data_IF_790528341209
#
_entry.id   IF_790528341209
#
_cell.length_a   1.000
_cell.length_b   1.000
_cell.length_c   1.000
_cell.angle_alpha   90.00
_cell.angle_beta   90.00
_cell.angle_gamma   90.00
#
_symmetry.space_group_name_H-M   'P 1'
#
loop_
_entity.id
_entity.type
_entity.pdbx_description
1 polymer ?
#
# COMPACT_ATOMS: atom_id res chain seq x y z
N UNK A 1 3.49 24.47 80.00
CA UNK A 1 3.08 25.71 80.23
C UNK A 1 2.20 25.92 78.84
N UNK A 2 1.47 26.66 78.99
CA UNK A 2 0.72 27.54 78.19
C UNK A 2 -0.78 27.85 78.69
N UNK A 3 -0.64 29.48 78.75
CA UNK A 3 -1.55 30.14 79.73
C UNK A 3 -3.06 29.94 79.02
N UNK A 4 -4.08 29.77 79.59
CA UNK A 4 -5.65 30.34 79.76
C UNK A 4 -5.63 31.70 79.13
N UNK A 5 -6.30 31.80 77.80
CA UNK A 5 -7.14 33.18 77.46
C UNK A 5 -8.04 33.61 78.85
N UNK A 6 -7.47 34.74 79.41
CA UNK A 6 -8.09 35.68 79.99
C UNK A 6 -8.39 36.83 79.06
N UNK A 7 -9.26 37.06 77.91
CA UNK A 7 -8.97 38.49 77.27
C UNK A 7 -10.00 39.43 77.36
N UNK A 8 -10.40 39.47 78.59
CA UNK A 8 -11.53 40.56 79.16
C UNK A 8 -11.24 41.12 80.18
N UNK A 9 -11.20 42.09 80.65
CA UNK A 9 -11.31 42.75 82.04
C UNK A 9 -12.56 42.51 82.72
N UNK A 10 -12.23 42.57 84.39
CA UNK A 10 -13.35 41.46 85.49
C UNK A 10 -14.60 42.90 85.25
N UNK A 11 -14.19 44.01 84.53
CA UNK A 11 -15.48 44.99 84.62
C UNK A 11 -16.30 44.72 83.09
N UNK A 12 -16.21 44.15 82.32
CA UNK A 12 -16.27 43.94 80.74
C UNK A 12 -15.17 44.95 79.64
N UNK A 13 -14.20 45.58 80.18
CA UNK A 13 -13.75 46.21 79.26
C UNK A 13 -12.53 45.29 78.06
N UNK A 14 -12.67 45.70 77.11
CA UNK A 14 -11.32 45.44 76.23
C UNK A 14 -9.89 45.74 76.23
N UNK A 15 -9.33 44.24 76.54
CA UNK A 15 -7.94 44.18 77.13
C UNK A 15 -7.10 44.43 75.51
N UNK A 16 -7.40 43.65 75.00
CA UNK A 16 -6.86 43.80 73.37
C UNK A 16 -7.33 43.35 72.40
N UNK A 17 -7.15 44.02 71.46
CA UNK A 17 -8.07 44.39 69.96
C UNK A 17 -7.10 43.47 69.03
N UNK A 18 -7.73 42.57 68.15
CA UNK A 18 -6.92 41.68 67.61
C UNK A 18 -6.81 42.32 66.08
N UNK A 19 -6.25 42.25 64.98
CA UNK A 19 -6.08 42.87 63.84
C UNK A 19 -7.27 43.45 63.28
N UNK A 20 -8.16 42.70 63.52
CA UNK A 20 -9.59 43.12 62.94
C UNK A 20 -10.27 43.96 63.86
N UNK A 21 -9.80 44.33 64.86
CA UNK A 21 -10.17 45.21 65.53
C UNK A 21 -11.90 44.73 66.70
N UNK A 22 -10.82 42.62 66.81
CA UNK A 22 -12.44 42.17 67.71
C UNK A 22 -11.88 42.51 69.31
N UNK A 23 -12.54 42.56 70.43
CA UNK A 23 -11.98 42.21 71.75
C UNK A 23 -11.97 40.96 72.12
N UNK A 24 -10.45 40.71 72.38
CA UNK A 24 -9.73 38.94 72.24
C UNK A 24 -10.09 38.10 71.47
N UNK A 25 -9.93 38.49 70.33
CA UNK A 25 -10.11 37.90 68.99
C UNK A 25 -8.92 37.45 68.21
N UNK A 26 -8.75 36.44 67.28
CA UNK A 26 -7.66 35.55 66.78
C UNK A 26 -7.88 35.96 65.26
N UNK A 27 -7.71 36.96 64.81
CA UNK A 27 -8.09 37.50 63.49
C UNK A 27 -8.66 37.29 62.51
N UNK A 28 -9.63 35.83 62.76
CA UNK A 28 -10.64 34.54 62.31
C UNK A 28 -11.88 36.06 61.48
N UNK A 29 -11.82 36.91 62.47
CA UNK A 29 -13.12 37.47 61.97
C UNK A 29 -12.93 38.70 60.74
N UNK A 30 -12.06 38.45 60.06
CA UNK A 30 -11.90 39.54 59.34
C UNK A 30 -10.61 38.84 58.46
N UNK A 31 -10.69 37.21 58.71
CA UNK A 31 -9.82 36.30 57.66
C UNK A 31 -10.79 36.20 56.12
N UNK A 32 -10.05 35.66 55.48
CA UNK A 32 -10.86 35.55 54.39
C UNK A 32 -10.39 35.42 53.11
N UNK A 33 -10.74 35.44 51.84
CA UNK A 33 -9.70 35.31 50.51
C UNK A 33 -9.65 36.61 50.38
N UNK A 34 -8.26 37.09 50.54
CA UNK A 34 -7.23 38.31 50.17
C UNK A 34 -6.80 38.53 48.58
N UNK A 35 -7.00 37.68 47.62
CA UNK A 35 -6.00 37.81 46.32
C UNK A 35 -7.86 37.97 45.68
N UNK A 36 -7.43 39.29 44.89
CA UNK A 36 -8.26 39.78 44.10
C UNK A 36 -8.72 39.00 42.51
N UNK A 37 -7.60 38.23 42.42
CA UNK A 37 -8.17 37.27 41.05
C UNK A 37 -8.68 35.93 41.56
N UNK A 38 -9.29 35.72 42.42
CA UNK A 38 -10.13 34.82 43.13
C UNK A 38 -11.82 35.02 42.92
N UNK A 39 -12.36 33.80 42.83
CA UNK A 39 -13.90 33.70 42.68
C UNK A 39 -14.42 34.20 43.98
N UNK A 40 -13.79 34.01 45.14
CA UNK A 40 -14.44 34.29 46.55
C UNK A 40 -13.46 35.40 47.00
N UNK A 41 -12.72 36.60 46.30
CA UNK A 41 -12.25 37.24 46.89
C UNK A 41 -12.86 38.48 47.87
N UNK A 42 -12.55 38.57 48.98
CA UNK A 42 -13.03 39.53 50.00
C UNK A 42 -12.44 40.84 50.05
N UNK A 43 -13.15 41.94 50.50
CA UNK A 43 -12.12 43.27 49.67
C UNK A 43 -12.00 43.68 51.42
N UNK A 44 -13.13 42.71 52.07
CA UNK A 44 -12.85 42.98 53.68
C UNK A 44 -11.90 42.13 54.59
N UNK A 45 -11.34 41.02 53.75
CA UNK A 45 -9.90 40.30 54.31
C UNK A 45 -8.91 41.18 54.83
N UNK A 46 -8.39 41.31 55.73
CA UNK A 46 -7.29 41.48 55.99
C UNK A 46 -5.83 40.92 56.04
N UNK A 47 -6.50 39.15 56.27
CA UNK A 47 -5.76 38.23 56.38
C UNK A 47 -6.10 36.96 55.53
N UNK A 48 -5.09 36.19 54.63
CA UNK A 48 -5.44 35.75 53.63
C UNK A 48 -5.97 34.45 54.88
N UNK A 49 -7.19 33.43 54.91
CA UNK A 49 -7.06 32.25 55.59
C UNK A 49 -6.50 31.05 54.46
N UNK A 50 -6.58 30.87 53.36
CA UNK A 50 -6.60 30.09 52.33
C UNK A 50 -7.60 29.48 51.83
N UNK A 51 -8.54 30.04 51.97
CA UNK A 51 -10.19 30.21 51.09
C UNK A 51 -10.57 30.58 49.85
N UNK A 52 -9.47 31.43 49.11
CA UNK A 52 -9.21 31.56 47.80
C UNK A 52 -9.49 30.08 47.08
N UNK A 53 -10.48 30.54 45.88
CA UNK A 53 -10.87 29.99 45.40
C UNK A 53 -10.52 30.23 43.74
N UNK A 54 -9.63 29.54 42.89
CA UNK A 54 -9.21 30.21 41.80
C UNK A 54 -9.69 28.62 40.57
N UNK A 55 -10.67 29.59 40.00
CA UNK A 55 -11.19 28.99 38.56
C UNK A 55 -10.24 28.78 37.60
N UNK A 56 -10.00 27.41 37.31
CA UNK A 56 -9.12 27.21 35.97
C UNK A 56 -8.48 25.76 35.47
N UNK A 57 -8.15 25.43 34.49
CA UNK A 57 -7.82 23.98 34.25
C UNK A 57 -6.70 23.56 35.57
N UNK A 58 -7.15 22.71 36.34
CA UNK A 58 -6.45 21.94 36.91
C UNK A 58 -5.26 21.02 36.94
N UNK A 59 -5.58 20.27 35.71
CA UNK A 59 -4.98 19.25 35.29
C UNK A 59 -3.71 19.76 34.33
N UNK A 60 -2.82 19.11 35.18
CA UNK A 60 -1.00 19.53 34.60
C UNK A 60 -0.85 19.08 33.16
N UNK A 61 -1.46 17.99 32.53
CA UNK A 61 -1.78 17.69 31.29
C UNK A 61 -2.09 17.94 30.09
N UNK A 62 -2.66 18.73 30.61
CA UNK A 62 -3.68 19.69 29.53
C UNK A 62 -2.66 21.13 29.05
N UNK A 63 -3.28 21.52 28.07
CA UNK A 63 -2.65 22.94 26.98
C UNK A 63 -2.84 23.83 27.87
N UNK A 64 -3.88 24.19 28.83
CA UNK A 64 -4.30 25.34 29.42
C UNK A 64 -4.27 25.29 31.04
N UNK A 65 -3.09 24.10 31.47
CA UNK A 65 -3.23 24.34 32.92
C UNK A 65 -2.60 25.52 33.52
N UNK A 66 -3.54 26.10 34.36
CA UNK A 66 -3.26 26.68 35.49
C UNK A 66 -2.83 26.54 36.51
N UNK A 67 -1.34 26.81 37.24
CA UNK A 67 -0.75 26.57 38.25
C UNK A 67 -1.89 26.89 39.25
N UNK A 68 -2.27 28.70 39.23
CA UNK A 68 -2.59 28.91 40.28
C UNK A 68 -4.05 28.71 40.44
N UNK A 69 -4.82 27.71 39.61
CA UNK A 69 -6.19 26.93 39.53
C UNK A 69 -6.26 26.19 40.65
N UNK A 70 -7.05 26.19 41.74
CA UNK A 70 -7.40 25.23 42.77
C UNK A 70 -8.96 24.24 42.76
N UNK A 71 -9.87 24.73 41.90
CA UNK A 71 -11.12 24.59 41.62
C UNK A 71 -11.21 24.50 39.97
N UNK A 72 -11.14 22.92 39.62
CA UNK A 72 -11.93 22.59 37.95
C UNK A 72 -12.61 23.22 37.88
N UNK A 73 -13.29 24.36 36.85
CA UNK A 73 -14.01 24.87 35.80
C UNK A 73 -14.52 24.01 34.89
N UNK A 74 -13.74 22.33 34.19
CA UNK A 74 -14.13 21.91 33.06
C UNK A 74 -13.48 22.74 31.76
N UNK A 75 -12.61 23.76 32.13
CA UNK A 75 -12.04 24.17 30.97
C UNK A 75 -10.72 23.82 30.10
N UNK A 76 -10.08 22.64 30.96
CA UNK A 76 -9.06 22.15 30.52
C UNK A 76 -9.10 21.36 28.62
N UNK A 77 -8.21 22.19 28.51
CA UNK A 77 -8.46 21.25 26.83
C UNK A 77 -7.27 20.11 26.68
N UNK A 78 -7.47 19.42 26.14
CA UNK A 78 -6.81 18.30 26.10
C UNK A 78 -6.79 18.25 24.21
N UNK A 79 -5.22 18.27 23.69
CA UNK A 79 -4.80 18.21 22.38
C UNK A 79 -5.00 16.26 22.28
N UNK A 80 -5.82 16.28 20.75
CA UNK A 80 -5.39 14.51 20.76
C UNK A 80 -6.00 14.40 20.01
N UNK A 81 -6.15 12.95 18.94
CA UNK A 81 -7.49 12.54 17.98
C UNK A 81 -8.85 12.57 18.91
N UNK A 82 -9.53 12.95 18.46
CA UNK A 82 -10.97 12.94 19.05
C UNK A 82 -11.87 12.08 18.04
N UNK A 83 -11.25 11.62 17.25
CA UNK A 83 -12.06 10.57 16.15
C UNK A 83 -12.15 9.19 16.55
N UNK A 84 -13.23 8.68 16.85
CA UNK A 84 -13.30 7.06 17.62
C UNK A 84 -13.05 6.13 16.27
N UNK A 85 -13.06 6.37 15.50
CA UNK A 85 -12.41 5.56 14.19
C UNK A 85 -11.21 5.46 13.84
N UNK A 86 -10.20 6.40 14.14
CA UNK A 86 -8.82 6.65 14.23
C UNK A 86 -7.89 5.25 15.23
N UNK A 87 -7.16 4.59 14.84
CA UNK A 87 -5.99 4.12 15.44
C UNK A 87 -5.43 4.44 16.88
N UNK A 88 -5.28 6.18 17.13
CA UNK A 88 -4.92 6.51 17.77
C UNK A 88 -5.42 7.72 18.69
N UNK A 89 -7.15 6.96 18.31
CA UNK A 89 -8.11 8.09 19.24
C UNK A 89 -7.69 8.08 20.90
N UNK A 90 -7.73 9.38 21.45
CA UNK A 90 -7.69 9.66 22.47
C UNK A 90 -8.69 9.82 23.09
N UNK A 91 -9.71 9.09 24.00
CA UNK A 91 -11.32 9.46 24.50
C UNK A 91 -10.97 10.51 25.50
N UNK A 92 -9.91 11.15 26.20
CA UNK A 92 -9.32 11.84 26.89
C UNK A 92 -9.41 13.64 26.04
N UNK A 93 -9.49 13.51 24.63
CA UNK A 93 -8.82 14.66 24.03
C UNK A 93 -10.39 15.46 23.81
N UNK A 94 -9.92 16.77 24.00
CA UNK A 94 -11.19 17.45 23.56
C UNK A 94 -11.42 18.47 22.90
N UNK A 95 -9.85 18.68 22.09
CA UNK A 95 -9.73 19.06 20.80
C UNK A 95 -8.78 18.48 19.94
N UNK A 96 -9.39 18.54 18.70
CA UNK A 96 -8.51 17.85 17.86
C UNK A 96 -7.59 18.79 17.36
N UNK A 97 -6.20 17.72 17.45
CA UNK A 97 -5.05 18.25 16.93
C UNK A 97 -4.54 17.97 15.67
N UNK A 98 -5.67 17.22 14.62
CA UNK A 98 -5.05 16.49 13.52
C UNK A 98 -3.79 15.53 13.71
N UNK A 99 -3.51 14.95 14.49
CA UNK A 99 -2.99 13.96 15.08
C UNK A 99 -3.52 12.29 14.97
N UNK A 100 -4.85 12.69 14.37
CA UNK A 100 -5.82 11.55 13.76
C UNK A 100 -4.94 10.36 12.63
N UNK A 101 -4.62 9.03 12.98
CA UNK A 101 -4.25 8.53 12.12
C UNK A 101 -5.45 7.56 11.65
N UNK A 102 -5.65 7.59 10.49
CA UNK A 102 -6.71 6.76 9.83
C UNK A 102 -5.57 5.37 8.65
N UNK A 103 -5.43 4.15 9.22
CA UNK A 103 -5.22 3.33 8.67
C UNK A 103 -6.08 2.47 7.17
N UNK A 104 -5.66 2.48 6.09
CA UNK A 104 -5.95 1.87 4.99
C UNK A 104 -4.98 2.31 3.66
N UNK A 105 -5.61 1.71 2.75
CA UNK A 105 -5.31 2.12 1.78
C UNK A 105 -4.91 3.36 1.27
N UNK A 106 -3.87 3.99 0.98
CA UNK A 106 -3.79 5.20 0.83
C UNK A 106 -3.43 5.55 -0.95
N UNK A 107 -3.59 4.55 -1.84
CA UNK A 107 -3.08 4.60 -3.21
C UNK A 107 -4.38 4.51 -3.80
N UNK A 108 -4.48 6.11 -4.75
CA UNK A 108 -5.78 6.06 -4.92
C UNK A 108 -6.30 5.33 -6.98
N UNK A 109 -5.04 4.55 -7.22
CA UNK A 109 -5.24 3.57 -7.90
C UNK A 109 -5.75 1.91 -7.71
N UNK A 110 -5.31 1.96 -6.19
CA UNK A 110 -6.21 0.59 -6.03
C UNK A 110 -7.15 0.54 -5.96
N UNK A 111 -7.85 -0.95 -5.65
CA UNK A 111 -9.29 -0.96 -5.78
C UNK A 111 -10.18 -0.67 -4.34
N UNK A 112 -9.59 -0.81 -3.40
CA UNK A 112 -9.67 -0.96 -1.82
C UNK A 112 -9.48 0.92 -1.19
N UNK A 113 -9.16 1.74 -2.49
CA UNK A 113 -8.62 2.78 -2.05
C UNK A 113 -9.80 3.49 -0.96
N UNK A 114 -8.90 3.96 0.29
CA UNK A 114 -9.78 4.73 1.22
C UNK A 114 -9.59 6.00 1.24
N UNK A 115 -10.13 6.88 0.72
CA UNK A 115 -10.02 8.32 1.12
C UNK A 115 -10.17 9.40 2.39
N UNK A 116 -10.35 8.37 3.50
CA UNK A 116 -10.20 8.65 4.75
C UNK A 116 -8.99 8.37 5.14
N UNK A 117 -7.77 7.07 4.47
CA UNK A 117 -6.62 6.76 5.26
C UNK A 117 -6.00 7.52 4.92
N UNK A 118 -5.07 8.26 6.14
CA UNK A 118 -3.49 9.09 5.81
C UNK A 118 -2.40 8.24 6.04
N UNK A 119 -2.68 7.14 6.33
CA UNK A 119 -1.39 6.47 6.97
C UNK A 119 -1.51 4.51 6.19
N UNK A 120 -0.83 4.12 5.18
CA UNK A 120 -0.76 3.36 4.61
C UNK A 120 -0.60 2.43 5.35
N UNK A 121 -1.43 1.22 5.49
CA UNK A 121 -1.23 -0.17 6.35
C UNK A 121 -0.99 -1.26 5.08
N UNK A 122 -0.76 -1.06 3.87
CA UNK A 122 -0.28 -2.16 2.92
C UNK A 122 -1.38 -3.01 2.73
N UNK A 123 -2.14 -2.21 3.22
CA UNK A 123 -3.63 -3.28 2.13
C UNK A 123 -3.97 -2.80 1.18
N UNK A 124 -3.73 -2.13 0.42
CA UNK A 124 -3.84 -2.02 -0.93
C UNK A 124 -3.82 -3.01 -2.13
N UNK A 125 -5.06 -3.46 -2.81
CA UNK A 125 -5.20 -3.88 -3.89
C UNK A 125 -4.98 -3.52 -5.29
N UNK A 126 -4.55 -3.77 -5.95
CA UNK A 126 -4.05 -3.31 -7.51
C UNK A 126 -4.34 -4.52 -8.31
N UNK A 127 -5.56 -4.74 -8.67
CA UNK A 127 -5.87 -5.96 -9.63
C UNK A 127 -5.30 -5.35 -11.07
N UNK A 128 -4.71 -6.54 -11.63
CA UNK A 128 -3.87 -6.75 -12.98
C UNK A 128 -2.73 -7.98 -12.96
N UNK A 129 -2.75 -8.08 -14.34
CA UNK A 129 -1.92 -9.02 -14.91
C UNK A 129 -0.34 -8.97 -13.44
N UNK A 130 -0.17 -9.76 -12.84
CA UNK A 130 1.08 -10.26 -12.22
C UNK A 130 2.23 -10.82 -12.77
N UNK A 131 1.91 -11.60 -13.97
CA UNK A 131 2.93 -12.92 -14.47
C UNK A 131 3.81 -11.81 -15.27
N UNK A 132 5.06 -11.58 -14.90
CA UNK A 132 6.29 -10.87 -15.68
C UNK A 132 6.15 -11.61 -17.20
N UNK A 133 5.54 -12.26 -17.51
CA UNK A 133 6.43 -12.85 -18.59
C UNK A 133 4.51 -12.49 -19.91
N UNK A 134 3.73 -11.79 -19.00
CA UNK A 134 2.24 -11.65 -19.93
C UNK A 134 2.71 -10.33 -20.55
N UNK A 135 2.02 -9.92 -22.07
CA UNK A 135 2.30 -8.80 -22.40
C UNK A 135 1.68 -7.57 -21.89
N UNK A 136 0.28 -7.87 -21.21
CA UNK A 136 0.00 -6.63 -20.32
C UNK A 136 0.16 -6.74 -18.94
N UNK A 137 1.54 -7.51 -18.52
CA UNK A 137 2.48 -7.53 -17.00
C UNK A 137 1.86 -6.11 -16.02
N UNK A 138 1.83 -5.87 -15.52
CA UNK A 138 1.56 -4.70 -14.49
C UNK A 138 2.26 -5.24 -13.19
N UNK A 139 3.07 -4.29 -13.13
CA UNK A 139 4.49 -4.47 -12.16
C UNK A 139 3.54 -3.63 -10.86
N UNK A 140 2.57 -3.03 -10.75
CA UNK A 140 1.86 -2.47 -9.55
C UNK A 140 1.26 -3.31 -8.94
N UNK A 141 0.25 -4.48 -10.08
CA UNK A 141 -0.06 -5.67 -9.38
C UNK A 141 0.25 -6.42 -8.54
N UNK A 142 -0.94 -6.76 -7.94
CA UNK A 142 0.01 -7.59 -6.31
C UNK A 142 -1.76 -8.52 -6.32
N UNK A 143 -2.86 -7.79 -7.14
CA UNK A 143 -3.82 -9.53 -7.05
C UNK A 143 -4.22 -9.64 -8.91
N UNK A 144 -3.92 -10.56 -9.21
CA UNK A 144 -4.35 -11.11 -10.64
C UNK A 144 -5.70 -11.25 -10.74
N UNK A 145 -5.91 -10.51 -11.72
CA UNK A 145 -7.19 -10.25 -12.27
C UNK A 145 -7.53 -11.45 -13.20
N UNK A 146 -6.90 -11.91 -13.42
CA UNK A 146 -7.29 -13.14 -15.04
C UNK A 146 -6.90 -12.73 -16.47
N UNK A 147 -6.67 -10.93 -16.23
CA UNK A 147 -6.21 -10.50 -17.55
C UNK A 147 -5.13 -10.71 -18.21
N UNK A 148 -4.02 -11.45 -17.86
CA UNK A 148 -3.13 -11.92 -18.13
C UNK A 148 -3.08 -12.10 -19.52
N UNK A 149 -2.78 -11.76 -20.63
CA UNK A 149 -2.43 -11.95 -22.26
C UNK A 149 -1.15 -12.39 -22.23
N UNK A 150 -1.72 -14.00 -22.46
CA UNK A 150 -0.61 -15.10 -22.89
C UNK A 150 -0.46 -14.81 -24.25
N UNK A 151 1.51 -14.81 -24.85
CA UNK A 151 1.15 -14.93 -26.01
C UNK A 151 2.10 -16.20 -26.14
N UNK A 152 1.68 -16.42 -28.13
CA UNK A 152 2.17 -18.02 -28.35
C UNK A 152 1.42 -17.73 -29.30
N UNK A 153 1.04 -19.01 -30.15
CA UNK A 153 0.38 -19.76 -31.06
C UNK A 153 -1.35 -20.08 -30.96
N UNK A 154 -1.85 -19.18 -31.31
CA UNK A 154 -3.39 -18.92 -31.38
C UNK A 154 -4.16 -19.32 -32.73
N UNK A 155 -3.33 -19.93 -33.44
CA UNK A 155 -4.27 -21.02 -34.63
C UNK A 155 -3.86 -22.19 -34.23
N UNK A 156 -5.44 -22.79 -34.26
CA UNK A 156 -5.53 -24.10 -34.16
C UNK A 156 -5.52 -25.13 -34.80
N UNK A 157 -4.52 -24.62 -36.19
CA UNK A 157 -3.94 -25.38 -37.06
C UNK A 157 -2.75 -25.75 -37.51
N UNK A 158 -2.18 -25.06 -36.38
CA UNK A 158 -0.51 -25.11 -35.24
C UNK A 158 -0.83 -25.91 -34.65
N UNK A 159 1.05 -27.14 -34.47
CA UNK A 159 1.39 -27.44 -34.27
C UNK A 159 1.69 -27.81 -32.93
N UNK A 160 1.85 -26.11 -31.99
CA UNK A 160 2.57 -25.53 -30.94
C UNK A 160 1.14 -24.63 -30.97
N UNK A 161 -0.22 -24.57 -31.15
CA UNK A 161 -1.41 -24.60 -30.85
C UNK A 161 -1.59 -24.55 -29.37
N UNK A 162 -2.32 -23.02 -28.31
CA UNK A 162 -2.44 -23.50 -26.76
C UNK A 162 -3.89 -22.14 -27.16
N UNK A 163 -4.65 -23.10 -26.61
CA UNK A 163 -5.62 -22.46 -26.28
C UNK A 163 -5.93 -21.58 -25.36
N UNK A 164 -4.65 -21.27 -24.43
CA UNK A 164 -4.58 -20.33 -23.17
C UNK A 164 -3.62 -18.94 -23.92
N UNK A 165 -3.33 -19.16 -25.23
CA UNK A 165 -2.86 -18.20 -26.17
C UNK A 165 -4.01 -16.83 -26.75
N UNK A 166 -3.67 -15.44 -26.16
CA UNK A 166 -4.97 -15.01 -26.24
C UNK A 166 -4.02 -13.62 -27.34
N UNK A 167 -3.20 -13.89 -27.51
CA UNK A 167 -1.97 -13.07 -28.13
C UNK A 167 -1.33 -13.79 -29.44
N UNK A 168 -1.02 -12.82 -30.37
CA UNK A 168 -0.12 -14.04 -31.50
C UNK A 168 1.51 -13.26 -31.54
N UNK A 169 2.13 -14.34 -31.17
CA UNK A 169 4.09 -13.89 -30.60
C UNK A 169 4.72 -14.03 -32.59
N UNK A 170 3.85 -14.98 -33.27
CA UNK A 170 4.56 -15.49 -34.21
C UNK A 170 5.45 -17.04 -34.13
N UNK A 171 5.19 -17.76 -32.87
CA UNK A 171 6.15 -18.74 -32.92
C UNK A 171 5.15 -20.06 -33.29
N UNK A 172 3.86 -19.89 -34.20
CA UNK A 172 3.44 -21.18 -34.54
C UNK A 172 4.27 -22.23 -35.62
N UNK A 173 3.89 -23.20 -35.48
CA UNK A 173 4.65 -24.03 -35.98
C UNK A 173 3.45 -24.47 -36.81
N UNK A 174 4.12 -24.76 -38.15
CA UNK A 174 2.82 -25.59 -39.20
C UNK A 174 4.14 -26.99 -39.95
N UNK A 175 3.84 -27.65 -39.33
CA UNK A 175 4.58 -28.82 -40.19
C UNK A 175 3.71 -29.33 -41.42
N UNK A 176 4.96 -29.48 -42.22
CA UNK A 176 4.81 -29.81 -43.91
C UNK A 176 6.03 -30.02 -44.93
N UNK A 177 5.77 -30.23 -45.91
CA UNK A 177 6.65 -30.10 -47.15
C UNK A 177 7.25 -28.93 -47.28
N UNK A 178 8.44 -28.27 -46.75
CA UNK A 178 8.75 -26.93 -47.12
C UNK A 178 9.52 -26.64 -48.34
N UNK A 179 9.57 -27.75 -49.53
CA UNK A 179 10.90 -27.81 -50.36
C UNK A 179 9.59 -27.59 -51.43
N UNK A 180 9.77 -25.96 -52.22
CA UNK A 180 8.95 -25.64 -53.22
C UNK A 180 9.32 -26.53 -54.39
N UNK A 181 9.75 -27.26 -54.80
CA UNK A 181 10.05 -28.05 -56.18
C UNK A 181 8.65 -29.17 -55.54
N UNK A 182 8.41 -30.09 -54.34
CA UNK A 182 7.65 -31.32 -54.10
C UNK A 182 6.54 -30.95 -54.65
N UNK A 183 5.62 -32.08 -54.81
CA UNK A 183 4.49 -31.93 -55.08
C UNK A 183 3.39 -31.74 -54.06
N UNK A 184 3.83 -32.11 -52.98
CA UNK A 184 2.67 -31.52 -51.85
C UNK A 184 3.38 -30.42 -50.63
N UNK A 185 3.85 -29.45 -51.93
CA UNK A 185 4.60 -28.57 -51.28
C UNK A 185 3.05 -27.70 -50.25
N UNK A 186 3.51 -27.32 -49.16
CA UNK A 186 2.59 -26.51 -48.28
C UNK A 186 2.94 -24.82 -48.08
N UNK A 187 2.79 -23.82 -48.59
CA UNK A 187 3.20 -22.65 -48.86
C UNK A 187 3.33 -22.04 -47.45
N UNK A 188 2.78 -22.46 -46.68
CA UNK A 188 2.75 -21.88 -44.90
C UNK A 188 3.62 -22.71 -43.93
N UNK A 189 4.18 -23.61 -44.35
CA UNK A 189 4.57 -24.61 -43.60
C UNK A 189 6.16 -23.88 -43.11
N UNK A 190 6.69 -23.75 -41.77
CA UNK A 190 8.08 -23.43 -41.16
C UNK A 190 8.49 -24.51 -40.87
N UNK A 191 8.11 -25.51 -40.83
CA UNK A 191 8.64 -26.84 -40.37
C UNK A 191 8.68 -27.82 -40.86
N UNK A 192 9.64 -28.42 -41.75
CA UNK A 192 9.53 -29.69 -42.57
C UNK A 192 9.40 -30.54 -41.80
N UNK A 193 8.99 -31.71 -42.51
CA UNK A 193 7.53 -32.98 -41.51
C UNK A 193 8.63 -33.65 -41.99
N UNK A 194 9.27 -33.96 -43.54
CA UNK A 194 10.39 -34.71 -44.39
C UNK A 194 8.77 -35.42 -44.99
N UNK A 195 7.63 -35.41 -45.08
CA UNK A 195 6.99 -35.94 -45.82
C UNK A 195 6.51 -35.64 -47.22
N UNK A 196 7.71 -34.40 -47.77
CA UNK A 196 7.96 -34.50 -49.11
C UNK A 196 8.29 -35.74 -50.23
N UNK A 197 7.10 -35.19 -51.31
CA UNK A 197 6.87 -36.07 -52.19
C UNK A 197 7.29 -35.56 -53.13
N UNK A 198 8.44 -36.17 -53.84
CA UNK A 198 8.73 -35.87 -55.13
C UNK A 198 8.61 -36.85 -56.15
N UNK A 199 8.19 -36.42 -57.04
CA UNK A 199 7.25 -37.22 -58.40
C UNK A 199 9.15 -38.18 -59.07
N UNK A 200 8.82 -39.72 -58.53
CA UNK A 200 9.68 -40.41 -59.16
C UNK A 200 9.84 -39.97 -60.77
N UNK A 201 11.17 -40.19 -60.71
CA UNK A 201 11.66 -39.43 -62.16
C UNK A 201 11.44 -40.12 -63.43
N UNK A 202 9.66 -39.64 -63.70
CA UNK A 202 9.25 -40.50 -64.95
C UNK A 202 9.33 -39.48 -66.31
N UNK A 203 10.18 -40.23 -67.03
CA UNK A 203 10.59 -39.22 -68.66
C UNK A 203 11.79 -38.66 -68.56
N UNK A 204 12.89 -39.04 -68.03
CA UNK A 204 14.37 -38.80 -68.24
C UNK A 204 15.30 -37.61 -67.95
N UNK A 205 14.04 -36.87 -67.30
CA UNK A 205 13.79 -35.21 -66.84
C UNK A 205 14.84 -35.12 -65.45
N UNK A 206 15.58 -35.91 -64.76
CA UNK A 206 16.24 -35.76 -63.53
C UNK A 206 18.19 -35.89 -64.31
N UNK A 207 18.79 -34.79 -63.81
CA UNK A 207 20.15 -34.66 -64.72
C UNK A 207 20.61 -35.51 -64.19
N UNK A 208 21.16 -36.33 -63.25
CA UNK A 208 21.33 -37.41 -62.46
C UNK A 208 21.36 -38.38 -62.70
N UNK A 209 19.91 -38.82 -62.72
CA UNK A 209 19.43 -40.46 -63.43
C UNK A 209 19.80 -40.89 -64.53
N UNK A 210 21.12 -41.47 -64.61
CA UNK A 210 22.24 -41.99 -65.37
C UNK A 210 20.93 -43.05 -66.32
N UNK A 211 21.16 -43.80 -65.69
CA UNK A 211 20.35 -45.21 -66.16
C UNK A 211 18.92 -45.01 -66.68
N UNK A 212 18.11 -44.37 -66.10
CA UNK A 212 17.13 -43.99 -66.39
C UNK A 212 15.74 -44.68 -65.46
N UNK A 213 16.39 -45.47 -64.42
CA UNK A 213 15.23 -45.89 -63.74
C UNK A 213 14.36 -45.30 -63.20
N UNK A 214 14.54 -44.21 -63.14
CA UNK A 214 13.51 -43.23 -62.47
C UNK A 214 13.69 -42.59 -60.72
N UNK A 215 15.27 -43.30 -60.62
CA UNK A 215 15.40 -43.13 -59.08
C UNK A 215 16.97 -42.16 -59.34
N UNK A 216 17.31 -41.59 -58.04
CA UNK A 216 18.88 -40.87 -58.37
C UNK A 216 19.68 -41.66 -57.37
N UNK A 217 20.26 -42.88 -57.09
CA UNK A 217 20.61 -43.72 -56.43
C UNK A 217 22.30 -43.97 -56.57
N UNK A 218 22.96 -44.87 -56.07
CA UNK A 218 24.25 -45.45 -56.10
C UNK A 218 24.50 -45.84 -57.18
N UNK A 219 23.81 -46.68 -58.02
CA UNK A 219 23.89 -46.89 -59.20
C UNK A 219 23.88 -45.81 -60.36
N UNK A 220 23.07 -45.03 -60.13
CA UNK A 220 23.93 -43.75 -61.08
C UNK A 220 25.05 -42.88 -60.56
N UNK A 221 25.59 -43.35 -59.60
CA UNK A 221 26.77 -42.59 -58.95
C UNK A 221 28.23 -43.13 -59.38
N UNK A 222 27.53 -44.53 -59.62
CA UNK A 222 28.57 -45.99 -60.36
C UNK A 222 28.85 -45.20 -61.90
N UNK A 223 27.12 -45.56 -62.29
CA UNK A 223 27.78 -45.35 -64.06
C UNK A 223 28.42 -43.65 -64.33
N UNK A 224 28.07 -42.93 -63.15
CA UNK A 224 28.62 -41.61 -63.86
C UNK A 224 30.40 -42.20 -63.04
N UNK A 225 30.32 -42.64 -62.14
CA UNK A 225 32.04 -42.78 -62.02
C UNK A 225 32.58 -43.71 -63.02
N UNK A 226 31.78 -44.70 -63.50
CA UNK A 226 32.71 -45.52 -65.22
C UNK A 226 32.45 -44.89 -66.09
N UNK A 227 32.05 -43.84 -66.35
CA UNK A 227 31.85 -43.08 -67.67
C UNK A 227 33.02 -42.18 -66.97
N UNK A 228 33.49 -41.31 -66.07
CA UNK A 228 34.07 -40.29 -65.38
C UNK A 228 35.33 -40.64 -66.10
N UNK A 229 35.43 -39.25 -67.22
CA UNK A 229 37.26 -39.49 -67.96
C UNK A 229 37.25 -40.55 -68.78
N UNK A 230 36.00 -40.93 -69.66
CA UNK A 230 35.97 -41.51 -71.34
C UNK A 230 35.26 -40.27 -71.82
N UNK A 231 35.75 -40.08 -72.89
CA UNK A 231 35.60 -38.68 -74.44
C UNK A 231 34.25 -39.72 -74.96
N UNK A 232 33.41 -38.42 -74.78
CA UNK A 232 32.10 -39.30 -75.90
C UNK A 232 31.66 -39.31 -77.01
N UNK A 233 32.90 -39.98 -77.26
CA UNK A 233 33.11 -40.86 -78.60
C UNK A 233 32.76 -42.30 -78.51
N UNK A 234 33.50 -42.86 -77.54
CA UNK A 234 33.05 -44.26 -76.63
C UNK A 234 31.77 -44.49 -75.83
N UNK A 235 30.98 -43.92 -75.84
CA UNK A 235 29.90 -44.19 -75.40
C UNK A 235 28.90 -44.06 -76.17
#
# INVERSE_FOLDING_TARGET
MQLQHQRHGKDGSCQSLDACGVCGGDNSSCSGCTNPAADNYDETALFDDGSCIISGCTNPAADNYDPAANNDDGSCIISGCTNPAADNYDPAATNDDGSCIISGCTNPIADNYDPAANNDDGSCIISGCTNPNAENYNPEANNDDGSCVATGCTYPGADNYDAVNTAEDGSCIFSGCTDATAENYVPYANNDDGSCVFEPCSGGACPFDSNGDGEIGSADLLDFLVAFGQACEDL
#
